data_IF_904072552112
#
_entry.id   IF_904072552112
#
_cell.length_a   1.000
_cell.length_b   1.000
_cell.length_c   1.000
_cell.angle_alpha   90.00
_cell.angle_beta   90.00
_cell.angle_gamma   90.00
#
_symmetry.space_group_name_H-M   'P 1'
#
loop_
_entity.id
_entity.type
_entity.pdbx_description
1 polymer ?
#
# COMPACT_ATOMS: atom_id res chain seq x y z
N UNK A 1 -10.85 -15.08 -19.21
CA UNK A 1 -12.34 -15.76 -19.47
C UNK A 1 -12.84 -16.57 -18.71
N UNK A 2 -12.01 -17.44 -18.20
CA UNK A 2 -13.22 -18.37 -16.99
C UNK A 2 -13.40 -17.87 -15.93
N UNK A 3 -12.62 -17.03 -15.02
CA UNK A 3 -12.95 -16.75 -13.93
C UNK A 3 -14.03 -15.85 -14.06
N UNK A 4 -13.86 -15.00 -14.69
CA UNK A 4 -15.29 -13.76 -14.74
C UNK A 4 -16.42 -14.78 -15.51
N UNK A 5 -15.98 -15.60 -16.12
CA UNK A 5 -17.71 -16.50 -16.12
C UNK A 5 -18.13 -17.36 -15.11
N UNK A 6 -17.18 -18.01 -14.31
CA UNK A 6 -17.33 -18.37 -13.33
C UNK A 6 -18.08 -17.62 -12.06
N UNK A 7 -17.76 -16.19 -11.72
CA UNK A 7 -18.17 -15.37 -10.86
C UNK A 7 -19.48 -14.60 -11.61
N UNK A 8 -19.75 -14.82 -12.45
CA UNK A 8 -20.94 -13.61 -13.14
C UNK A 8 -20.32 -12.32 -12.33
N UNK A 9 -19.55 -11.78 -12.96
CA UNK A 9 -18.81 -10.71 -12.09
C UNK A 9 -18.82 -9.85 -13.38
N UNK A 10 -18.90 -8.26 -13.33
CA UNK A 10 -19.29 -7.45 -14.61
C UNK A 10 -18.03 -6.66 -14.47
N UNK A 11 -17.28 -6.41 -13.05
CA UNK A 11 -15.77 -5.90 -12.86
C UNK A 11 -15.07 -6.72 -11.98
N UNK A 12 -13.88 -6.79 -12.29
CA UNK A 12 -12.84 -7.97 -11.80
C UNK A 12 -11.50 -6.68 -11.57
N UNK A 13 -11.73 -5.34 -11.45
CA UNK A 13 -10.26 -4.88 -11.40
C UNK A 13 -10.10 -3.67 -9.99
N UNK A 14 -9.53 -3.47 -10.20
CA UNK A 14 -8.57 -2.47 -9.94
C UNK A 14 -7.66 -1.36 -10.39
N UNK A 15 -7.16 -0.24 -9.80
CA UNK A 15 -5.85 0.40 -10.66
C UNK A 15 -4.88 0.60 -9.28
N UNK A 16 -3.77 -0.01 -9.37
CA UNK A 16 -2.59 0.29 -8.56
C UNK A 16 -1.62 0.99 -9.35
N UNK A 17 -0.49 2.28 -8.97
CA UNK A 17 -0.02 2.99 -9.30
C UNK A 17 1.56 3.02 -8.72
N UNK A 18 2.25 2.61 -10.15
CA UNK A 18 4.08 2.17 -9.78
C UNK A 18 4.68 3.55 -9.26
N UNK A 19 5.70 3.84 -8.58
CA UNK A 19 6.60 5.08 -8.86
C UNK A 19 7.69 4.72 -9.60
N UNK A 20 8.36 6.23 -10.02
CA UNK A 20 9.34 5.91 -10.70
C UNK A 20 10.32 5.40 -9.94
N UNK A 21 11.54 4.41 -10.80
CA UNK A 21 12.81 4.22 -10.34
C UNK A 21 13.74 5.21 -11.09
N UNK A 22 14.84 5.74 -10.02
CA UNK A 22 15.85 6.17 -10.64
C UNK A 22 17.22 5.78 -10.62
N UNK A 23 18.62 6.15 -11.38
CA UNK A 23 19.68 5.33 -11.66
C UNK A 23 20.17 6.47 -10.30
N UNK A 24 21.07 5.74 -9.83
CA UNK A 24 21.56 6.09 -8.53
C UNK A 24 23.32 7.10 -9.13
N UNK A 25 23.77 6.75 -9.87
CA UNK A 25 25.23 8.05 -10.62
C UNK A 25 24.46 9.03 -10.57
N UNK A 26 23.34 9.06 -11.10
CA UNK A 26 22.58 10.48 -11.86
C UNK A 26 22.17 11.65 -10.50
N UNK A 27 22.52 11.01 -9.50
CA UNK A 27 21.33 11.75 -7.90
C UNK A 27 22.81 12.44 -8.07
N UNK A 28 22.55 14.46 -7.68
CA UNK A 28 22.78 15.25 -6.82
C UNK A 28 23.33 14.79 -5.32
N UNK A 29 24.53 13.93 -5.01
CA UNK A 29 24.24 14.07 -3.69
C UNK A 29 25.00 15.20 -2.32
N UNK A 30 25.39 16.12 -3.70
CA UNK A 30 25.39 17.92 -3.01
C UNK A 30 24.06 18.35 -2.12
N UNK A 31 22.87 17.65 -2.80
CA UNK A 31 21.77 18.36 -2.61
C UNK A 31 20.89 17.55 -1.62
N UNK A 32 21.11 16.12 -1.79
CA UNK A 32 20.72 15.21 -0.79
C UNK A 32 20.85 14.86 0.57
N UNK A 33 20.58 14.02 1.68
CA UNK A 33 21.20 13.02 2.53
C UNK A 33 20.50 11.73 3.29
N UNK A 34 21.77 11.21 3.56
CA UNK A 34 21.13 9.83 4.15
C UNK A 34 20.65 9.70 5.28
N UNK A 35 19.41 9.40 5.85
CA UNK A 35 18.82 9.63 7.22
C UNK A 35 17.48 8.82 7.22
N UNK A 36 17.11 8.00 7.94
CA UNK A 36 16.18 7.29 8.91
C UNK A 36 15.37 7.74 9.63
N UNK A 37 13.77 8.45 9.66
CA UNK A 37 13.10 9.29 9.94
C UNK A 37 13.59 8.53 12.16
N UNK A 38 13.55 9.77 13.10
CA UNK A 38 13.63 9.63 14.17
C UNK A 38 15.31 8.78 14.68
N UNK A 39 16.06 9.01 13.13
CA UNK A 39 17.27 8.36 13.90
C UNK A 39 17.37 6.22 13.83
N UNK A 40 15.97 5.68 14.22
CA UNK A 40 15.65 4.62 14.11
C UNK A 40 15.56 3.82 12.57
N UNK A 41 16.99 2.78 12.65
CA UNK A 41 16.89 1.89 11.71
C UNK A 41 18.36 2.21 10.73
N UNK A 42 18.64 1.15 9.69
CA UNK A 42 19.54 1.22 8.79
C UNK A 42 19.04 2.62 8.26
N UNK A 43 20.37 3.28 7.57
CA UNK A 43 19.81 4.70 6.63
C UNK A 43 19.79 4.64 5.18
N UNK A 44 18.88 3.23 4.92
CA UNK A 44 18.37 3.14 3.42
C UNK A 44 17.51 4.25 2.55
N UNK A 45 17.67 5.25 2.80
CA UNK A 45 17.14 6.51 2.33
C UNK A 45 17.91 7.60 2.30
N UNK A 46 17.87 8.57 0.98
CA UNK A 46 18.15 8.98 0.45
C UNK A 46 16.98 10.83 0.69
N UNK A 47 16.95 11.47 1.08
CA UNK A 47 16.17 12.64 1.49
C UNK A 47 16.32 13.74 0.77
N UNK A 48 15.57 13.65 0.08
CA UNK A 48 15.43 15.04 -0.82
C UNK A 48 15.16 16.14 -0.37
N UNK A 49 15.25 17.16 0.65
CA UNK A 49 14.84 18.26 1.17
C UNK A 49 14.28 19.43 0.30
N UNK A 50 13.22 19.79 0.15
CA UNK A 50 12.51 20.96 0.04
C UNK A 50 12.39 22.44 0.66
N UNK A 51 12.77 23.53 0.04
CA UNK A 51 12.67 24.93 0.76
C UNK A 51 10.85 25.11 0.57
N UNK A 52 10.52 25.73 1.72
CA UNK A 52 9.00 26.33 0.94
C UNK A 52 8.71 26.55 -0.68
N UNK A 53 9.59 27.70 -1.37
CA UNK A 53 8.99 27.62 -2.53
C UNK A 53 9.32 26.88 -3.18
N UNK A 54 10.21 26.49 -3.11
CA UNK A 54 10.61 24.62 -4.29
C UNK A 54 9.54 23.98 -4.06
N UNK A 55 8.90 23.47 -2.69
CA UNK A 55 7.65 23.17 -2.89
C UNK A 55 6.35 23.33 -3.66
N UNK A 56 6.12 24.79 -3.30
CA UNK A 56 5.27 25.79 -4.30
C UNK A 56 5.18 25.28 -5.45
N UNK A 57 6.60 25.77 -6.43
CA UNK A 57 6.85 25.63 -7.37
C UNK A 57 6.69 23.97 -7.92
N UNK A 58 7.04 23.05 -7.46
CA UNK A 58 6.80 21.62 -7.44
C UNK A 58 5.02 21.25 -7.59
N UNK A 59 4.54 21.90 -6.30
CA UNK A 59 3.24 21.36 -6.52
C UNK A 59 2.38 21.63 -7.48
N UNK A 60 2.45 23.44 -7.92
CA UNK A 60 2.25 24.25 -8.92
C UNK A 60 2.24 23.04 -10.52
N UNK A 61 3.86 22.82 -10.90
CA UNK A 61 3.72 22.11 -11.82
C UNK A 61 3.20 20.80 -11.97
N UNK A 62 3.16 19.89 -10.69
CA UNK A 62 2.44 18.90 -10.31
C UNK A 62 0.83 19.01 -10.86
N UNK A 63 0.43 20.04 -10.27
CA UNK A 63 -1.25 20.77 -10.76
C UNK A 63 -1.40 20.56 -12.61
N UNK A 64 -0.52 21.33 -13.01
CA UNK A 64 -0.58 21.79 -14.55
C UNK A 64 -0.08 20.96 -15.70
N UNK A 65 0.65 19.06 -14.53
CA UNK A 65 1.09 18.31 -15.59
C UNK A 65 -0.32 17.44 -16.05
N UNK A 66 0.54 17.19 -17.63
CA UNK A 66 -0.31 16.36 -18.36
C UNK A 66 -0.27 14.64 -17.74
N UNK A 67 -1.76 14.38 -17.46
CA UNK A 67 -1.82 13.05 -17.17
C UNK A 67 -2.41 12.04 -18.31
N UNK A 68 -2.29 11.31 -18.18
CA UNK A 68 -2.70 10.14 -19.06
C UNK A 68 -3.87 10.03 -18.73
N UNK A 69 -4.92 9.92 -20.31
CA UNK A 69 -6.09 10.14 -19.73
C UNK A 69 -6.99 8.98 -19.75
N UNK A 70 -7.52 8.72 -18.90
CA UNK A 70 -8.58 7.24 -17.84
C UNK A 70 -9.09 6.81 -19.74
N UNK A 71 -9.16 5.83 -19.66
CA UNK A 71 -10.17 5.20 -20.75
C UNK A 71 -11.25 5.02 -20.17
N UNK A 72 -12.55 5.24 -20.47
CA UNK A 72 -14.15 5.32 -19.79
C UNK A 72 -14.01 4.52 -19.19
N UNK A 73 -13.44 3.26 -18.91
CA UNK A 73 -13.70 1.82 -18.01
C UNK A 73 -12.81 2.88 -16.65
N UNK A 74 -12.43 3.49 -16.38
CA UNK A 74 -11.07 4.13 -15.68
C UNK A 74 -12.07 4.85 -14.40
N UNK A 75 -13.44 4.74 -14.54
CA UNK A 75 -14.08 5.32 -13.31
C UNK A 75 -13.94 4.45 -11.99
N UNK A 76 -13.41 3.91 -11.78
CA UNK A 76 -13.09 3.14 -10.54
C UNK A 76 -12.49 3.74 -9.61
N UNK A 77 -12.85 4.32 -8.24
CA UNK A 77 -12.36 5.09 -6.97
C UNK A 77 -10.55 4.29 -7.12
N UNK A 78 -9.76 5.32 -6.67
CA UNK A 78 -8.41 4.68 -6.32
C UNK A 78 -8.54 3.59 -5.29
N UNK A 79 -7.59 3.14 -4.92
CA UNK A 79 -7.19 2.19 -3.59
C UNK A 79 -6.66 3.69 -3.21
N UNK A 80 -7.00 3.92 -1.77
CA UNK A 80 -6.75 5.13 -0.64
C UNK A 80 -5.17 4.69 0.04
N UNK A 81 -4.95 3.57 -0.06
CA UNK A 81 -3.50 3.78 0.53
C UNK A 81 -2.17 3.58 -0.97
N UNK A 82 -2.60 3.66 -1.73
CA UNK A 82 -1.99 3.75 -3.19
C UNK A 82 -2.38 5.30 -4.72
N UNK A 83 -3.07 6.10 -3.60
CA UNK A 83 -3.06 7.40 -4.51
C UNK A 83 -1.85 8.05 -5.07
N UNK A 84 -1.90 8.10 -6.34
CA UNK A 84 -1.30 8.90 -7.39
C UNK A 84 -1.03 10.77 -6.87
N UNK A 85 -0.03 10.53 -6.85
CA UNK A 85 0.65 12.03 -6.36
C UNK A 85 0.30 13.50 -6.20
N UNK A 86 -0.46 13.33 -7.80
CA UNK A 86 -1.25 14.57 -8.46
C UNK A 86 -2.44 14.75 -7.95
N UNK A 87 -2.92 13.19 -7.33
CA UNK A 87 -4.19 13.05 -6.75
C UNK A 87 -4.66 13.54 -5.62
N UNK A 88 -3.30 13.57 -4.93
CA UNK A 88 -2.98 14.14 -3.55
C UNK A 88 -3.13 15.44 -3.60
N UNK A 89 -2.47 16.15 -4.43
CA UNK A 89 -1.77 17.40 -4.89
C UNK A 89 -3.27 18.67 -5.10
N UNK A 90 -4.23 17.54 -6.09
CA UNK A 90 -5.77 18.04 -6.31
C UNK A 90 -6.74 18.20 -4.82
N UNK A 91 -6.40 17.12 -4.12
CA UNK A 91 -7.11 17.21 -2.48
C UNK A 91 -6.60 18.49 -1.68
N UNK A 92 -5.40 19.13 -1.78
CA UNK A 92 -5.17 20.23 -1.38
C UNK A 92 -3.97 20.48 -1.20
N UNK A 93 -3.55 21.50 -1.11
CA UNK A 93 -1.98 21.91 -0.92
C UNK A 93 -1.15 21.13 0.20
N UNK A 94 -1.62 21.02 1.23
CA UNK A 94 -0.99 19.97 2.11
C UNK A 94 -1.07 18.79 2.19
N UNK A 95 -1.99 18.24 1.71
CA UNK A 95 -2.20 16.50 1.81
C UNK A 95 -0.73 16.08 1.42
N UNK A 96 0.05 16.19 0.61
CA UNK A 96 1.35 15.67 0.23
C UNK A 96 2.55 15.59 1.62
N UNK A 97 2.34 16.74 2.40
CA UNK A 97 3.18 17.01 3.66
C UNK A 97 2.52 16.12 4.51
N UNK A 98 1.25 15.85 4.88
CA UNK A 98 1.04 14.64 5.53
C UNK A 98 0.95 13.25 5.31
N UNK A 99 1.39 13.02 3.96
CA UNK A 99 2.04 11.55 2.99
C UNK A 99 2.90 11.41 2.69
N UNK A 100 3.29 11.89 1.78
CA UNK A 100 4.89 10.92 0.77
C UNK A 100 5.86 12.06 1.03
N UNK A 101 5.36 13.66 1.19
CA UNK A 101 6.56 14.71 1.53
C UNK A 101 6.89 15.27 2.78
N UNK A 102 6.01 14.11 3.83
CA UNK A 102 6.65 14.66 5.48
C UNK A 102 7.80 15.09 5.49
N UNK A 103 8.04 15.76 6.13
CA UNK A 103 9.57 16.21 6.82
C UNK A 103 9.35 15.79 8.25
N UNK A 104 8.80 15.25 8.54
CA UNK A 104 8.66 14.87 10.49
C UNK A 104 9.46 13.48 10.76
N UNK A 105 10.26 13.86 11.84
CA UNK A 105 11.45 12.53 12.38
C UNK A 105 12.54 12.80 11.27
N UNK A 106 12.81 13.89 10.43
CA UNK A 106 14.02 14.55 10.00
C UNK A 106 14.57 15.85 10.07
N UNK A 107 15.65 16.16 9.71
CA UNK A 107 16.71 16.60 10.65
C UNK A 107 17.83 16.76 9.21
N UNK A 108 17.44 18.00 8.11
CA UNK A 108 18.83 18.05 7.34
C UNK A 108 20.37 18.40 8.23
N UNK A 109 21.37 17.47 8.16
CA UNK A 109 22.55 17.82 8.77
C UNK A 109 23.22 19.36 8.12
N UNK A 110 22.74 19.30 7.27
CA UNK A 110 23.44 20.55 6.40
C UNK A 110 22.90 22.28 7.00
N UNK A 111 21.95 22.28 7.32
CA UNK A 111 20.87 23.63 7.47
C UNK A 111 20.97 22.93 9.61
N UNK A 112 20.73 21.86 9.79
CA UNK A 112 21.10 21.49 11.18
C UNK A 112 19.19 21.93 11.15
N UNK A 113 18.63 22.31 10.80
CA UNK A 113 16.94 22.11 10.72
C UNK A 113 15.96 20.99 10.11
N UNK A 114 15.08 21.14 10.22
CA UNK A 114 13.50 20.44 9.84
C UNK A 114 13.41 20.96 8.22
N UNK A 115 13.30 20.45 7.61
CA UNK A 115 13.53 20.60 5.62
C UNK A 115 11.27 21.06 5.99
N UNK A 116 11.43 21.82 4.88
CA UNK A 116 9.98 22.42 4.59
C UNK A 116 8.99 21.21 4.50
N UNK A 117 9.34 20.29 3.49
CA UNK A 117 9.31 18.98 2.58
C UNK A 117 10.01 17.89 2.67
N UNK A 118 9.74 16.80 1.82
CA UNK A 118 11.19 16.30 1.67
C UNK A 118 10.91 14.90 0.76
N UNK A 119 11.60 14.28 -0.21
CA UNK A 119 11.20 13.33 -1.21
C UNK A 119 12.04 12.13 -0.67
N UNK A 120 11.34 11.35 -0.55
CA UNK A 120 12.25 10.12 0.09
C UNK A 120 12.72 9.51 -0.74
N UNK A 121 13.92 8.68 -1.07
CA UNK A 121 14.45 7.36 -2.39
C UNK A 121 15.10 6.68 -1.50
N UNK A 122 14.14 5.39 -1.94
CA UNK A 122 14.40 3.93 -0.93
C UNK A 122 15.48 3.24 -1.66
N UNK A 123 16.74 2.63 -1.61
CA UNK A 123 17.02 1.96 -2.52
C UNK A 123 16.46 0.61 -2.73
N UNK A 124 16.50 0.65 -4.20
CA UNK A 124 15.50 -0.97 -4.72
C UNK A 124 15.98 -1.89 -4.80
N UNK A 125 17.71 -2.04 -5.12
CA UNK A 125 18.20 -3.12 -4.70
C UNK A 125 19.35 -3.11 -3.94
N UNK A 126 20.05 -4.32 -3.87
CA UNK A 126 21.28 -4.74 -2.58
C UNK A 126 22.37 -4.16 -2.75
N UNK A 127 22.87 -3.42 -3.93
CA UNK A 127 23.95 -3.01 -4.20
C UNK A 127 23.65 -1.33 -5.08
N UNK A 128 22.70 -0.83 -4.25
CA UNK A 128 22.70 0.47 -4.33
C UNK A 128 22.59 1.57 -5.57
N UNK A 129 22.37 0.81 -6.72
CA UNK A 129 22.45 1.37 -8.14
C UNK A 129 21.73 1.89 -8.57
N UNK A 130 20.39 1.87 -7.86
CA UNK A 130 19.06 2.32 -8.23
C UNK A 130 18.18 2.75 -7.08
N UNK A 131 17.39 3.90 -6.87
CA UNK A 131 16.46 3.95 -5.99
C UNK A 131 15.06 4.35 -6.29
N UNK A 132 14.12 3.98 -5.52
CA UNK A 132 12.65 4.01 -5.90
C UNK A 132 12.48 5.46 -5.74
N UNK A 133 11.30 6.59 -6.07
CA UNK A 133 10.61 7.31 -5.33
C UNK A 133 9.60 7.11 -4.53
N UNK A 134 9.61 6.99 -2.86
CA UNK A 134 8.42 6.66 -1.96
C UNK A 134 7.64 7.66 -2.24
N UNK A 135 6.21 6.89 -1.99
CA UNK A 135 5.11 7.39 -2.52
C UNK A 135 4.40 8.42 -3.46
N UNK A 136 5.75 8.55 -4.40
CA UNK A 136 5.63 8.79 -6.12
C UNK A 136 4.75 7.91 -7.24
N UNK A 137 3.99 7.36 -6.52
CA UNK A 137 2.82 6.62 -7.87
C UNK A 137 2.77 7.63 -8.42
N UNK A 138 1.79 7.05 -10.13
CA UNK A 138 1.50 8.41 -10.73
C UNK A 138 1.15 8.16 -12.03
N UNK A 139 -0.32 8.77 -12.80
CA UNK A 139 -0.50 8.98 -13.75
C UNK A 139 -0.18 9.81 -14.94
N UNK A 140 0.91 10.96 -14.53
CA UNK A 140 1.63 11.37 -15.47
C UNK A 140 1.98 10.77 -16.53
N UNK A 141 1.95 11.35 -17.69
CA UNK A 141 2.53 10.67 -18.74
C UNK A 141 4.41 11.15 -18.65
N UNK A 142 5.16 10.26 -19.41
CA UNK A 142 6.83 10.33 -19.07
C UNK A 142 6.77 11.40 -19.60
N UNK A 143 6.74 12.01 -20.62
CA UNK A 143 7.07 13.51 -20.88
C UNK A 143 6.62 14.37 -19.29
N UNK A 144 5.82 14.40 -18.71
CA UNK A 144 5.59 15.01 -17.61
C UNK A 144 6.37 14.86 -16.49
N UNK A 145 6.54 12.94 -16.34
CA UNK A 145 7.23 12.93 -14.93
C UNK A 145 8.48 13.31 -14.80
N UNK A 146 9.00 13.07 -16.33
CA UNK A 146 10.72 13.70 -16.21
C UNK A 146 10.64 15.42 -16.29
N UNK A 147 9.58 16.33 -16.65
CA UNK A 147 9.97 17.40 -16.04
C UNK A 147 9.76 17.78 -14.79
N UNK A 148 8.62 17.14 -14.24
CA UNK A 148 8.02 17.45 -13.03
C UNK A 148 8.77 17.19 -11.87
N UNK A 149 9.59 16.03 -11.80
CA UNK A 149 10.31 15.08 -10.85
C UNK A 149 11.77 15.64 -11.06
N UNK A 150 11.87 15.90 -12.03
CA UNK A 150 13.78 17.02 -12.22
C UNK A 150 13.51 18.26 -11.26
N UNK A 151 12.23 18.66 -11.13
CA UNK A 151 12.50 20.02 -10.12
C UNK A 151 12.62 19.22 -8.49
N UNK A 152 12.73 18.15 -8.27
CA UNK A 152 13.11 17.99 -6.95
C UNK A 152 14.63 18.04 -6.89
N UNK A 153 15.02 18.73 -5.97
CA UNK A 153 16.56 18.67 -4.85
C UNK A 153 17.25 17.46 -5.28
N UNK A 154 18.17 17.42 -5.95
CA UNK A 154 18.95 16.70 -6.19
C UNK A 154 18.85 15.26 -7.68
N UNK A 155 17.77 16.10 -8.06
CA UNK A 155 16.73 15.21 -9.35
C UNK A 155 16.92 15.83 -10.63
N UNK A 156 17.72 17.03 -10.70
CA UNK A 156 17.61 18.20 -11.85
C UNK A 156 17.68 17.42 -13.64
N UNK A 157 19.07 16.43 -13.23
CA UNK A 157 19.48 15.35 -13.94
C UNK A 157 19.17 14.06 -14.06
N UNK A 158 18.88 13.89 -13.08
CA UNK A 158 18.49 12.25 -13.00
C UNK A 158 18.21 11.20 -14.26
N UNK A 159 18.73 10.55 -14.00
CA UNK A 159 18.22 9.08 -15.61
C UNK A 159 17.07 8.50 -14.82
N UNK A 160 16.02 8.51 -15.48
CA UNK A 160 14.87 6.97 -15.04
C UNK A 160 14.98 6.29 -15.46
N UNK A 161 15.25 5.22 -14.55
CA UNK A 161 15.26 3.29 -15.23
C UNK A 161 13.76 3.11 -15.55
N UNK A 162 12.82 3.66 -14.62
CA UNK A 162 11.91 3.17 -15.31
C UNK A 162 11.14 3.87 -14.64
N UNK A 163 10.05 4.31 -15.52
CA UNK A 163 8.85 5.72 -15.29
C UNK A 163 7.30 5.13 -14.21
N UNK A 164 6.84 6.26 -13.41
CA UNK A 164 5.91 5.42 -12.70
C UNK A 164 4.60 5.29 -13.94
N UNK A 165 3.66 4.12 -13.62
CA UNK A 165 2.55 4.16 -14.35
C UNK A 165 1.64 3.07 -13.32
N UNK A 166 0.12 3.88 -14.00
CA UNK A 166 -1.20 2.89 -12.99
C UNK A 166 -1.51 1.71 -14.00
N UNK A 167 -1.18 0.55 -12.77
CA UNK A 167 -1.32 -1.17 -13.44
C UNK A 167 -2.58 -1.56 -12.98
N UNK A 168 -3.44 -2.02 -14.18
CA UNK A 168 -4.82 -2.42 -13.89
C UNK A 168 -4.88 -3.75 -12.96
N UNK A 169 -5.08 -3.94 -11.54
CA UNK A 169 -5.06 -5.41 -11.11
C UNK A 169 -6.39 -5.78 -11.14
N UNK A 170 -6.20 -6.90 -11.00
CA UNK A 170 -7.70 -7.54 -11.22
C UNK A 170 -7.93 -8.60 -9.88
N UNK A 171 -9.12 -8.54 -9.56
CA UNK A 171 -9.57 -9.10 -8.03
C UNK A 171 -10.69 -9.35 -8.14
N UNK A 172 -11.26 -10.44 -7.56
CA UNK A 172 -13.06 -10.68 -7.49
C UNK A 172 -13.33 -10.02 -6.37
N UNK A 173 -15.02 -9.70 -7.00
CA UNK A 173 -16.03 -9.43 -5.68
C UNK A 173 -15.88 -10.64 -4.99
N UNK A 174 -14.51 -10.26 -3.59
CA UNK A 174 -14.82 -11.43 -2.55
C UNK A 174 -15.78 -11.41 -2.01
N UNK A 175 -16.60 -10.35 -1.46
CA UNK A 175 -17.49 -10.68 -0.57
C UNK A 175 -19.30 -10.94 -1.16
N UNK A 176 -19.31 -11.29 -2.83
CA UNK A 176 -20.04 -11.57 -3.09
C UNK A 176 -19.82 -13.20 -2.89
N UNK A 177 -18.17 -13.30 -3.34
CA UNK A 177 -18.01 -14.59 -4.03
C UNK A 177 -17.67 -16.02 -3.11
N UNK A 178 -16.80 -15.87 -1.84
CA UNK A 178 -15.98 -16.15 -1.16
C UNK A 178 -16.41 -16.17 0.48
N UNK A 179 -16.44 -17.33 0.73
CA UNK A 179 -16.61 -17.47 2.37
C UNK A 179 -15.18 -16.97 2.87
N UNK A 180 -15.73 -16.63 4.61
CA UNK A 180 -14.57 -16.55 5.33
C UNK A 180 -13.30 -17.64 5.47
N UNK A 181 -13.15 -19.23 5.00
CA UNK A 181 -12.25 -20.01 4.31
C UNK A 181 -11.34 -19.98 3.87
N UNK A 182 -11.67 -18.51 2.24
CA UNK A 182 -11.67 -18.42 1.24
C UNK A 182 -12.21 -19.23 -0.06
N UNK A 183 -12.64 -20.33 0.35
CA UNK A 183 -13.78 -20.86 -0.59
C UNK A 183 -14.72 -20.25 -1.54
N UNK A 184 -14.69 -20.00 -2.86
CA UNK A 184 -15.88 -19.57 -3.22
C UNK A 184 -17.16 -20.91 -3.01
N UNK A 185 -18.28 -19.78 -3.00
CA UNK A 185 -19.15 -20.10 -2.27
C UNK A 185 -20.20 -21.38 -3.11
N UNK A 186 -20.20 -20.91 -4.84
CA UNK A 186 -20.86 -21.69 -5.71
C UNK A 186 -19.93 -23.13 -5.75
N UNK A 187 -18.90 -22.84 -5.47
CA UNK A 187 -17.98 -24.28 -5.92
C UNK A 187 -16.43 -24.48 -4.94
N UNK A 188 -17.10 -25.08 -3.41
CA UNK A 188 -16.38 -24.90 -2.22
C UNK A 188 -14.70 -25.84 -2.24
N UNK A 189 -14.71 -26.64 -3.27
CA UNK A 189 -13.50 -27.25 -3.88
C UNK A 189 -12.44 -26.50 -4.31
N UNK A 190 -12.84 -24.81 -4.62
CA UNK A 190 -11.92 -23.91 -5.21
C UNK A 190 -11.85 -22.91 -3.99
N UNK A 191 -10.64 -22.45 -3.92
CA UNK A 191 -10.07 -21.56 -2.77
C UNK A 191 -9.14 -20.79 -3.79
N UNK A 192 -9.58 -19.05 -3.07
CA UNK A 192 -8.75 -18.08 -4.05
C UNK A 192 -8.26 -17.19 -2.77
N UNK A 193 -7.03 -17.27 -3.26
CA UNK A 193 -6.14 -16.23 -1.81
C UNK A 193 -5.61 -14.70 -2.74
N UNK A 194 -4.10 -14.38 -2.37
CA UNK A 194 -3.52 -13.20 -2.83
C UNK A 194 -4.41 -12.03 -2.87
N UNK A 195 -3.68 -11.31 -4.14
CA UNK A 195 -4.22 -10.00 -4.72
C UNK A 195 -5.36 -10.27 -5.24
N UNK A 196 -6.07 -11.18 -5.64
CA UNK A 196 -7.30 -11.89 -6.28
C UNK A 196 -8.51 -11.73 -5.24
N UNK A 197 -8.28 -11.69 -3.99
CA UNK A 197 -9.34 -11.48 -2.91
C UNK A 197 -9.31 -10.08 -2.87
N UNK A 198 -8.86 -9.24 -3.02
CA UNK A 198 -8.48 -7.85 -2.64
C UNK A 198 -8.01 -7.86 -1.48
N UNK A 199 -6.83 -8.83 -1.14
CA UNK A 199 -5.71 -7.90 -0.19
C UNK A 199 -4.72 -7.15 -0.94
N UNK A 200 -4.45 -6.49 -0.29
CA UNK A 200 -2.97 -5.73 -0.79
C UNK A 200 -1.95 -6.05 0.39
N UNK A 201 -0.68 -5.81 -0.72
CA UNK A 201 0.76 -6.08 0.85
C UNK A 201 1.18 -7.65 0.62
N UNK A 202 2.30 -7.80 0.31
CA UNK A 202 3.06 -9.19 0.63
C UNK A 202 2.84 -10.10 1.64
N UNK A 203 2.72 -9.13 2.67
CA UNK A 203 2.35 -10.19 4.03
C UNK A 203 0.88 -10.46 3.88
N UNK A 204 -0.01 -9.64 3.69
CA UNK A 204 -1.60 -10.30 3.44
C UNK A 204 -1.55 -10.98 2.12
N UNK A 205 -1.00 -10.77 1.36
CA UNK A 205 -1.28 -11.87 0.24
C UNK A 205 -0.52 -13.21 0.84
N UNK A 206 0.99 -13.31 1.41
CA UNK A 206 0.85 -14.37 2.24
C UNK A 206 -0.02 -15.12 3.41
N UNK A 207 -0.30 -14.51 3.87
CA UNK A 207 -1.68 -14.63 5.01
C UNK A 207 -2.82 -15.50 4.51
N UNK A 208 -3.52 -14.75 3.35
CA UNK A 208 -4.09 -15.26 2.86
C UNK A 208 -4.11 -16.69 2.12
N UNK A 209 -3.06 -16.24 1.26
CA UNK A 209 -2.74 -17.82 0.75
C UNK A 209 -2.56 -18.89 1.81
N UNK A 210 -1.99 -18.84 3.12
CA UNK A 210 -1.39 -19.58 4.46
C UNK A 210 -2.64 -19.94 4.69
N UNK A 211 -3.64 -19.33 5.06
CA UNK A 211 -5.18 -19.61 5.50
C UNK A 211 -5.81 -20.77 4.00
N UNK A 212 -5.94 -20.18 3.05
CA UNK A 212 -6.51 -20.98 1.88
C UNK A 212 -5.72 -22.20 1.82
N UNK A 213 -4.26 -22.24 1.71
CA UNK A 213 -3.42 -23.79 1.88
C UNK A 213 -3.99 -24.62 2.74
N UNK A 214 -4.12 -23.68 4.26
CA UNK A 214 -4.20 -24.73 5.40
C UNK A 214 -5.43 -25.48 4.68
N UNK A 215 -6.68 -24.47 4.50
CA UNK A 215 -7.99 -25.13 4.40
C UNK A 215 -8.01 -26.09 3.57
N UNK A 216 -7.29 -26.17 2.23
CA UNK A 216 -7.31 -26.93 1.09
C UNK A 216 -7.11 -28.16 1.44
N UNK A 217 -5.75 -28.42 2.04
CA UNK A 217 -5.10 -29.43 2.97
C UNK A 217 -6.43 -29.94 4.27
N UNK A 218 -7.01 -29.47 4.88
CA UNK A 218 -7.65 -30.25 5.65
C UNK A 218 -9.03 -30.25 4.83
N UNK A 219 -9.60 -29.71 4.12
CA UNK A 219 -10.75 -30.35 3.02
C UNK A 219 -10.42 -31.71 2.64
N UNK A 220 -9.07 -31.72 1.90
CA UNK A 220 -8.37 -33.00 1.73
C UNK A 220 -8.82 -34.35 2.47
N UNK A 221 -8.41 -33.93 3.75
CA UNK A 221 -8.39 -34.65 4.67
C UNK A 221 -10.07 -34.95 5.46
N UNK A 222 -10.69 -34.15 4.92
CA UNK A 222 -12.39 -34.79 5.64
C UNK A 222 -12.38 -33.60 6.97
N UNK A 223 -11.46 -33.15 7.15
CA UNK A 223 -11.24 -32.19 8.25
C UNK A 223 -12.39 -30.85 8.31
N UNK A 224 -12.68 -30.34 9.49
CA UNK A 224 -13.40 -28.88 9.51
C UNK A 224 -12.62 -27.85 9.18
N UNK A 225 -12.75 -26.53 8.19
CA UNK A 225 -12.17 -25.93 8.14
C UNK A 225 -11.62 -24.77 9.30
N UNK A 226 -10.76 -23.86 8.84
CA UNK A 226 -10.60 -22.78 9.96
C UNK A 226 -10.53 -21.36 9.73
N UNK A 227 -11.13 -20.50 10.73
CA UNK A 227 -10.94 -19.60 10.22
C UNK A 227 -10.42 -18.37 11.15
N UNK A 228 -9.26 -17.34 11.04
CA UNK A 228 -8.66 -16.70 12.16
C UNK A 228 -9.84 -15.85 12.99
N UNK A 229 -9.46 -15.80 14.02
CA UNK A 229 -10.67 -14.56 14.78
C UNK A 229 -10.73 -13.58 14.43
N UNK A 230 -11.87 -12.61 14.13
CA UNK A 230 -11.50 -10.96 14.04
C UNK A 230 -10.87 -9.94 14.89
N UNK A 231 -10.47 -10.82 15.62
CA UNK A 231 -9.68 -9.86 17.01
C UNK A 231 -8.04 -9.82 16.49
N UNK A 232 -8.00 -11.00 15.35
CA UNK A 232 -6.51 -10.99 14.80
C UNK A 232 -6.58 -10.41 13.64
N UNK A 233 -5.27 -10.13 13.38
CA UNK A 233 -4.78 -9.30 11.91
C UNK A 233 -5.30 -10.52 10.92
N UNK A 234 -4.86 -11.54 10.55
CA UNK A 234 -5.66 -12.63 9.57
C UNK A 234 -7.08 -12.25 9.85
N UNK A 235 -7.80 -12.74 11.02
CA UNK A 235 -9.60 -13.10 10.80
C UNK A 235 -9.72 -11.25 10.58
N UNK A 236 -9.38 -10.18 11.16
CA UNK A 236 -9.79 -8.92 10.88
C UNK A 236 -9.73 -8.78 9.14
N UNK A 237 -8.86 -9.01 8.57
CA UNK A 237 -9.25 -8.78 7.46
C UNK A 237 -9.62 -9.95 6.31
N UNK A 238 -9.66 -11.15 6.59
CA UNK A 238 -10.83 -11.60 5.94
C UNK A 238 -12.00 -11.71 6.17
N UNK A 239 -12.45 -11.41 7.41
CA UNK A 239 -13.73 -10.33 7.62
C UNK A 239 -14.23 -9.36 6.82
N UNK A 240 -12.91 -8.35 6.50
CA UNK A 240 -13.39 -7.26 5.92
C UNK A 240 -13.84 -7.72 4.43
N UNK A 241 -13.15 -8.71 3.48
CA UNK A 241 -13.00 -9.04 2.37
C UNK A 241 -14.07 -10.33 2.03
N UNK A 242 -14.44 -10.36 2.89
CA UNK A 242 -16.09 -11.09 2.76
C UNK A 242 -17.58 -10.64 3.31
N UNK A 243 -17.25 -10.16 3.84
CA UNK A 243 -18.57 -9.29 4.34
C UNK A 243 -18.37 -7.80 4.09
N UNK A 244 -17.65 -7.10 3.48
CA UNK A 244 -18.18 -5.72 2.92
C UNK A 244 -19.24 -5.86 1.99
N UNK A 245 -19.78 -4.30 1.51
CA UNK A 245 -20.55 -4.26 0.88
C UNK A 245 -20.42 -4.89 -0.60
N UNK A 246 -20.85 -5.55 -1.49
CA UNK A 246 -20.24 -5.82 -2.69
C UNK A 246 -19.95 -4.64 -3.62
N UNK A 247 -20.73 -3.94 -3.64
CA UNK A 247 -21.49 -2.99 -4.44
C UNK A 247 -19.76 -1.92 -4.30
N UNK A 248 -19.74 -1.57 -3.11
CA UNK A 248 -18.26 -1.14 -3.35
C UNK A 248 -17.20 -1.38 -2.49
N UNK A 249 -16.97 -2.77 -2.41
CA UNK A 249 -16.11 -3.41 -2.03
C UNK A 249 -14.53 -2.88 -2.85
N UNK A 250 -13.56 -2.48 -2.27
CA UNK A 250 -12.17 -2.37 -2.43
C UNK A 250 -11.23 -3.32 -1.70
N UNK A 251 -10.23 -3.47 -2.38
CA UNK A 251 -8.97 -4.11 -1.64
C UNK A 251 -8.77 -3.47 -0.68
N UNK A 252 -7.76 -3.83 0.16
CA UNK A 252 -7.46 -3.45 1.77
C UNK A 252 -6.33 -4.18 2.14
N UNK A 253 -5.25 -3.62 2.67
CA UNK A 253 -4.52 -3.82 3.90
C UNK A 253 -5.30 -4.28 5.29
N UNK A 254 -4.53 -4.84 5.90
CA UNK A 254 -3.91 -4.73 7.10
C UNK A 254 -4.19 -3.12 7.96
N UNK A 255 -4.84 -2.84 8.82
CA UNK A 255 -4.99 -1.40 9.36
C UNK A 255 -5.79 -1.62 11.06
N UNK A 256 -5.56 -0.72 11.84
CA UNK A 256 -5.87 -0.53 12.89
C UNK A 256 -7.54 -0.35 13.12
N UNK A 257 -7.63 -0.38 12.05
CA UNK A 257 -9.67 -0.05 12.10
C UNK A 257 -10.50 -1.01 11.23
N UNK A 258 -9.42 -2.26 11.29
CA UNK A 258 -10.33 -3.55 10.68
C UNK A 258 -10.62 -4.25 11.75
N UNK A 259 -9.97 -4.13 13.35
CA UNK A 259 -9.82 -4.59 14.69
C UNK A 259 -10.88 -4.44 14.84
N UNK A 260 -11.93 -5.42 15.93
CA UNK A 260 -13.01 -4.75 16.67
C UNK A 260 -12.40 -4.04 17.70
N UNK A 261 -13.20 -3.32 18.52
CA UNK A 261 -12.77 -2.10 19.23
C UNK A 261 -12.68 -2.61 21.09
N UNK A 262 -11.55 -2.18 21.50
CA UNK A 262 -11.05 -3.31 22.53
C UNK A 262 -12.26 -2.67 23.21
N UNK A 263 -12.80 -3.56 24.73
CA UNK A 263 -13.99 -3.54 25.62
C UNK A 263 -13.48 -2.54 26.79
N UNK A 264 -12.43 -1.84 26.92
CA UNK A 264 -12.33 -0.74 27.96
C UNK A 264 -11.92 0.51 26.51
N UNK A 265 -12.58 1.88 26.69
CA UNK A 265 -12.26 2.76 26.03
C UNK A 265 -10.60 3.48 26.45
N UNK A 266 -9.46 3.22 25.63
CA UNK A 266 -8.43 3.81 26.17
C UNK A 266 -8.17 5.13 24.57
N UNK A 267 -7.69 6.04 25.60
CA UNK A 267 -7.76 7.67 24.70
C UNK A 267 -6.42 7.41 24.13
N UNK A 268 -5.36 7.40 24.94
CA UNK A 268 -4.32 7.58 24.41
C UNK A 268 -3.99 6.82 22.77
N UNK A 269 -3.66 7.12 22.06
CA UNK A 269 -3.63 6.34 20.42
C UNK A 269 -2.51 5.09 20.85
N UNK A 270 -1.66 5.27 20.79
CA UNK A 270 -0.26 4.30 21.33
C UNK A 270 -0.30 3.51 22.27
N UNK A 271 -1.26 3.52 23.23
CA UNK A 271 -1.55 2.68 23.75
C UNK A 271 -2.76 1.85 23.82
N UNK A 272 -3.82 1.95 22.79
CA UNK A 272 -5.06 1.89 22.32
C UNK A 272 -4.26 0.76 21.21
N UNK A 273 -3.46 1.30 20.42
CA UNK A 273 -2.37 0.07 19.14
C UNK A 273 -1.95 -0.79 20.04
N UNK A 274 -0.94 -0.67 21.16
CA UNK A 274 -0.31 -1.91 21.80
C UNK A 274 -1.48 -2.65 22.32
N UNK A 275 -2.99 -2.21 22.97
CA UNK A 275 -3.48 -3.22 23.49
C UNK A 275 -4.33 -3.64 22.66
N UNK A 276 -4.45 -3.54 21.55
CA UNK A 276 -4.84 -4.21 20.02
C UNK A 276 -4.28 -5.33 20.04
N UNK A 277 -3.05 -5.06 19.57
CA UNK A 277 -1.85 -6.29 19.29
C UNK A 277 -1.20 -7.02 19.82
N UNK A 278 -1.84 -7.00 21.78
CA UNK A 278 -1.53 -7.67 22.33
C UNK A 278 -2.32 -8.71 22.53
N UNK A 279 -3.79 -8.64 22.24
CA UNK A 279 -4.81 -9.23 21.84
C UNK A 279 -5.09 -10.04 21.06
N UNK A 280 -4.51 -9.20 20.18
CA UNK A 280 -4.53 -10.03 18.67
C UNK A 280 -3.09 -11.08 18.63
N UNK A 281 -2.51 -10.95 19.37
CA UNK A 281 -1.60 -11.78 19.21
C UNK A 281 -1.86 -13.53 20.55
N UNK A 282 -2.21 -12.80 21.59
CA UNK A 282 -3.07 -14.01 22.04
C UNK A 282 -4.24 -14.56 21.61
N UNK A 283 -4.94 -14.11 20.74
CA UNK A 283 -6.37 -14.62 20.28
C UNK A 283 -5.51 -15.61 18.92
N UNK A 284 -4.70 -15.15 18.70
CA UNK A 284 -3.86 -16.08 17.53
C UNK A 284 -3.40 -17.18 17.78
N UNK A 285 -2.79 -16.68 18.71
CA UNK A 285 -1.99 -18.11 19.50
C UNK A 285 -2.60 -19.03 19.65
N UNK A 286 -3.89 -18.50 20.63
CA UNK A 286 -5.15 -19.71 20.80
C UNK A 286 -5.93 -20.75 19.98
N UNK A 287 -6.13 -19.74 18.74
CA UNK A 287 -6.59 -20.21 17.45
C UNK A 287 -5.42 -21.17 16.97
N UNK A 288 -4.26 -20.98 16.90
CA UNK A 288 -3.45 -22.15 16.30
C UNK A 288 -3.56 -23.33 16.93
N UNK A 289 -3.19 -23.07 18.27
CA UNK A 289 -3.59 -24.00 19.28
C UNK A 289 -4.56 -24.85 19.27
N UNK A 290 -6.29 -24.46 19.39
CA UNK A 290 -7.43 -24.81 18.84
C UNK A 290 -7.74 -25.37 17.45
N UNK A 291 -6.91 -24.79 16.74
CA UNK A 291 -7.11 -25.58 15.42
C UNK A 291 -6.36 -26.43 15.06
N UNK A 292 -5.40 -26.96 15.76
CA UNK A 292 -4.62 -27.89 15.84
C UNK A 292 -2.99 -27.39 14.79
N UNK A 293 -3.48 -26.48 14.45
CA UNK A 293 -2.28 -26.60 13.48
C UNK A 293 -0.70 -26.05 14.06
N UNK A 294 -0.55 -26.01 15.31
CA UNK A 294 0.93 -26.38 16.37
C UNK A 294 1.60 -27.59 15.67
#
# INVERSE_FOLDING_TARGET
AQLKALTHSQNLYFFDAIAPIVDADSIDHDRVFKASRYGKGDADYLNCPMTEPEYDAFYQALLAAEKVVPKEFDKVPYFEGCIPIEVMAERGRDTMMFGPLKPVGLVDPKTNTRPYAVVQLRMENRHGTCYNLVGFQTKLTYGAQKQVFRMIPGLANVEFLRYGSVHRNTFVNAPALLQETLQLKFQPRIFIAGQLVGVEGYTEAAASGGLAGINAARLLKGMELVVPPETTAHGALMNYITTSDPRHFQPMNINFGLFPPLPVRVRDKQDRQRQTSQRALENFTAWIQRSGLS
#
